data_IF_943390565570
#
_entry.id   IF_943390565570
#
_cell.length_a   1.000
_cell.length_b   1.000
_cell.length_c   1.000
_cell.angle_alpha   90.00
_cell.angle_beta   90.00
_cell.angle_gamma   90.00
#
_symmetry.space_group_name_H-M   'P 1'
#
loop_
_entity.id
_entity.type
_entity.pdbx_description
1 polymer ?
#
# COMPACT_ATOMS: atom_id res chain seq x y z
N UNK A 1 -14.33 1.40 -5.59
CA UNK A 1 -13.96 0.83 -4.37
C UNK A 1 -13.11 1.68 -3.61
N UNK A 2 -13.52 2.75 -2.66
CA UNK A 2 -12.24 3.00 -2.23
C UNK A 2 -11.17 3.21 -1.20
N UNK A 3 -10.05 3.45 -1.63
CA UNK A 3 -8.96 3.27 -0.80
C UNK A 3 -8.62 4.47 0.01
N UNK A 4 -8.07 3.77 1.41
CA UNK A 4 -7.88 5.18 2.31
C UNK A 4 -6.35 4.46 2.56
N UNK A 5 -5.37 5.13 2.64
CA UNK A 5 -4.10 5.13 2.80
C UNK A 5 -3.93 4.92 4.55
N UNK A 6 -2.93 4.02 4.54
CA UNK A 6 -3.12 3.28 6.20
C UNK A 6 -1.41 3.09 6.46
N UNK A 7 -1.33 4.07 7.80
CA UNK A 7 0.30 3.50 8.42
C UNK A 7 0.49 2.21 8.93
N UNK A 8 1.51 1.63 8.76
CA UNK A 8 1.75 -0.28 8.92
C UNK A 8 3.18 -0.36 9.54
N UNK A 9 3.26 -1.01 10.20
CA UNK A 9 4.32 -1.54 10.75
C UNK A 9 4.73 -3.03 10.54
N UNK A 10 6.01 -3.16 9.96
CA UNK A 10 6.42 -4.43 9.72
C UNK A 10 6.42 -5.52 11.10
N UNK A 11 5.42 -7.08 11.07
CA UNK A 11 5.47 -7.18 11.97
C UNK A 11 6.24 -8.82 11.62
N UNK A 12 7.06 -9.24 10.67
CA UNK A 12 7.75 -10.02 10.43
C UNK A 12 7.23 -10.83 9.11
N UNK A 13 7.32 -12.20 8.83
CA UNK A 13 7.04 -12.70 7.54
C UNK A 13 5.97 -13.93 7.85
N UNK A 14 5.30 -13.73 7.73
CA UNK A 14 3.77 -15.14 7.99
C UNK A 14 3.90 -15.95 6.22
N UNK A 15 3.96 -17.48 6.26
CA UNK A 15 3.72 -18.25 5.13
C UNK A 15 5.04 -17.74 4.19
N UNK A 16 5.75 -16.44 4.61
CA UNK A 16 6.56 -16.60 3.40
C UNK A 16 6.24 -14.99 2.83
N UNK A 17 5.38 -14.60 3.43
CA UNK A 17 5.52 -12.67 3.01
C UNK A 17 5.58 -12.44 4.28
N UNK A 18 5.62 -11.16 3.92
CA UNK A 18 5.84 -10.04 4.99
C UNK A 18 4.39 -9.43 5.41
N UNK A 19 4.77 -9.74 7.01
CA UNK A 19 3.13 -9.37 7.86
C UNK A 19 3.48 -7.47 8.45
N UNK A 20 2.53 -6.83 7.67
CA UNK A 20 2.08 -5.24 7.86
C UNK A 20 1.02 -5.28 8.77
N UNK A 21 1.35 -4.79 10.42
CA UNK A 21 0.35 -4.34 10.93
C UNK A 21 -0.11 -3.21 10.69
N UNK A 22 -1.50 -2.53 10.56
CA UNK A 22 -1.83 -1.61 10.64
C UNK A 22 -1.71 -0.66 12.17
N UNK A 23 -1.03 0.75 12.24
CA UNK A 23 -0.81 1.49 13.35
C UNK A 23 -1.85 2.59 14.03
N UNK A 24 -3.12 2.17 13.31
CA UNK A 24 -3.95 2.80 13.53
C UNK A 24 -4.56 4.13 12.60
N UNK A 25 -3.45 4.91 12.24
CA UNK A 25 -3.52 6.02 11.44
C UNK A 25 -3.64 5.78 10.15
N UNK A 26 -4.28 6.64 9.74
CA UNK A 26 -5.20 6.59 8.44
C UNK A 26 -5.08 8.00 7.51
N UNK A 27 -4.42 7.72 6.53
CA UNK A 27 -4.17 8.93 5.80
C UNK A 27 -5.68 9.26 4.74
N UNK A 28 -4.54 10.06 3.63
CA UNK A 28 -6.18 10.04 2.44
C UNK A 28 -6.81 9.19 2.01
N UNK A 29 -8.03 9.32 1.94
CA UNK A 29 -8.69 8.66 1.05
C UNK A 29 -9.16 8.53 -0.35
N UNK A 30 -9.19 8.06 -1.15
CA UNK A 30 -9.27 7.77 -2.40
C UNK A 30 -10.32 7.07 -2.82
N UNK A 31 -11.56 8.08 -3.60
CA UNK A 31 -13.03 7.20 -3.95
C UNK A 31 -12.17 5.87 -4.85
N UNK A 32 -11.42 6.05 -5.84
CA UNK A 32 -11.01 4.95 -6.44
C UNK A 32 -9.32 5.17 -6.61
N UNK A 33 -8.89 3.73 -5.79
CA UNK A 33 -7.17 3.46 -6.44
C UNK A 33 -6.66 3.90 -7.53
N UNK A 34 -7.47 4.31 -8.39
CA UNK A 34 -6.53 4.60 -9.90
C UNK A 34 -6.67 6.42 -9.50
N UNK A 35 -7.18 7.03 -8.96
CA UNK A 35 -7.01 8.40 -8.36
C UNK A 35 -5.95 8.61 -7.77
N UNK A 36 -4.90 7.61 -7.36
CA UNK A 36 -3.79 8.00 -6.25
C UNK A 36 -2.73 7.37 -7.69
N UNK A 37 -2.90 6.23 -8.72
CA UNK A 37 -1.91 5.63 -9.20
C UNK A 37 -1.89 6.59 -10.92
N UNK A 38 -2.92 7.05 -10.93
CA UNK A 38 -3.31 8.20 -12.42
C UNK A 38 -2.15 8.63 -12.45
N UNK A 39 -2.26 9.98 -11.40
CA UNK A 39 -0.80 11.08 -10.96
C UNK A 39 0.29 10.74 -11.46
N UNK A 40 0.62 9.19 -10.77
CA UNK A 40 1.75 8.70 -10.91
C UNK A 40 2.37 7.98 -11.78
N UNK A 41 1.51 7.62 -12.90
CA UNK A 41 1.93 6.94 -14.03
C UNK A 41 2.08 8.13 -14.66
N UNK A 42 1.38 9.19 -14.85
CA UNK A 42 1.60 10.47 -15.65
C UNK A 42 2.64 11.35 -14.85
N UNK A 43 3.11 11.08 -13.83
CA UNK A 43 4.68 11.85 -13.55
C UNK A 43 5.96 10.92 -13.71
N UNK A 44 5.29 9.53 -14.74
CA UNK A 44 6.92 8.38 -15.06
C UNK A 44 7.26 7.70 -13.67
N UNK A 45 6.37 7.83 -12.36
CA UNK A 45 6.73 7.01 -11.23
C UNK A 45 5.55 5.62 -11.61
N UNK A 46 6.76 4.77 -11.45
CA UNK A 46 5.96 3.20 -11.77
C UNK A 46 5.62 2.68 -10.13
N UNK A 47 4.75 2.64 -9.80
CA UNK A 47 4.54 1.94 -8.26
C UNK A 47 4.14 0.41 -8.74
N UNK A 48 4.88 -0.19 -7.93
CA UNK A 48 4.80 -1.84 -8.33
C UNK A 48 3.99 -2.26 -7.18
N UNK A 49 2.83 -3.32 -7.95
CA UNK A 49 2.38 -3.74 -7.12
C UNK A 49 2.88 -4.90 -6.40
N UNK A 50 2.96 -5.13 -5.03
CA UNK A 50 2.99 -6.00 -4.50
C UNK A 50 2.93 -6.97 -3.67
N UNK A 51 1.08 -6.72 -3.65
CA UNK A 51 0.39 -7.26 -2.66
C UNK A 51 0.26 -8.62 -2.41
N UNK A 52 0.91 -9.29 -3.34
CA UNK A 52 0.54 -10.81 -3.49
C UNK A 52 1.49 -11.16 -2.48
N UNK A 53 3.22 -10.40 -1.88
CA UNK A 53 4.22 -10.57 -1.26
C UNK A 53 3.93 -10.18 -0.09
N UNK A 54 2.89 -9.35 0.45
CA UNK A 54 2.84 -8.82 1.82
C UNK A 54 1.24 -9.61 2.13
N UNK A 55 0.99 -9.46 3.62
CA UNK A 55 -0.56 -9.35 4.39
C UNK A 55 -0.27 -8.16 5.33
N UNK A 56 -1.55 -7.69 5.20
CA UNK A 56 -2.17 -6.89 5.98
C UNK A 56 -3.32 -7.29 6.94
N UNK A 57 -2.70 -7.41 8.36
CA UNK A 57 -3.39 -7.83 9.38
C UNK A 57 -5.01 -7.01 9.75
N UNK A 58 -5.97 -7.86 9.89
CA UNK A 58 -7.01 -7.55 10.04
C UNK A 58 -8.08 -6.15 8.60
N UNK A 59 -7.27 -6.37 7.79
CA UNK A 59 -8.26 -6.03 6.54
C UNK A 59 -8.52 -7.33 5.69
N UNK A 60 -9.37 -7.10 5.20
CA UNK A 60 -10.17 -8.24 4.61
C UNK A 60 -9.82 -7.98 2.80
N UNK A 61 -9.46 -7.21 2.59
CA UNK A 61 -9.27 -6.50 1.10
C UNK A 61 -7.90 -5.06 1.21
N UNK A 62 -6.86 -5.08 0.82
CA UNK A 62 -5.87 -4.45 0.76
C UNK A 62 -5.06 -4.13 -0.78
N UNK A 63 -4.30 -3.05 -0.93
CA UNK A 63 -3.10 -3.07 -1.86
C UNK A 63 -2.21 -2.30 -1.57
N UNK A 64 -0.99 -3.12 -1.52
CA UNK A 64 0.66 -2.13 -1.74
C UNK A 64 1.45 -2.51 -2.60
N UNK A 65 1.67 -1.18 -2.67
CA UNK A 65 2.27 -0.43 -3.87
C UNK A 65 3.96 0.35 -3.17
N UNK A 66 4.78 -0.40 -4.15
CA UNK A 66 6.34 0.07 -3.76
C UNK A 66 6.85 0.99 -5.25
N UNK A 67 7.00 2.34 -4.53
CA UNK A 67 7.55 3.14 -5.31
C UNK A 67 9.48 3.60 -5.22
N UNK A 68 9.87 3.93 -6.22
CA UNK A 68 11.11 4.38 -6.01
C UNK A 68 10.98 5.93 -6.38
N UNK A 69 11.83 6.26 -5.37
CA UNK A 69 11.94 8.28 -4.81
C UNK A 69 13.37 7.83 -4.54
N UNK A 70 14.37 8.29 -6.24
CA UNK A 70 15.59 8.83 -5.72
C UNK A 70 16.16 7.43 -5.60
N UNK A 71 16.80 7.58 -4.12
CA UNK A 71 17.75 6.16 -3.49
C UNK A 71 16.74 5.45 -2.63
N UNK A 72 15.83 5.60 -2.37
CA UNK A 72 14.83 4.90 -1.22
C UNK A 72 14.06 4.42 -2.03
N UNK A 73 12.92 3.36 -1.56
CA UNK A 73 11.78 2.59 -1.93
C UNK A 73 11.12 3.17 -1.06
N UNK A 74 10.02 3.72 -1.28
CA UNK A 74 8.40 4.15 -0.44
C UNK A 74 7.66 3.01 -0.94
N UNK A 75 7.05 2.79 0.22
CA UNK A 75 6.04 1.41 0.73
C UNK A 75 4.89 2.54 1.29
N UNK A 76 3.20 1.91 0.21
CA UNK A 76 1.64 2.71 0.32
C UNK A 76 1.29 1.66 0.64
N UNK A 77 0.79 1.46 1.19
CA UNK A 77 -0.06 0.54 1.66
C UNK A 77 -1.94 1.42 1.62
N UNK A 78 -2.75 0.72 1.59
CA UNK A 78 -4.02 1.27 1.08
C UNK A 78 -5.13 0.02 1.76
N UNK A 79 -6.01 0.63 2.77
CA UNK A 79 -7.04 -0.24 2.99
C UNK A 79 -8.53 -0.61 1.88
N UNK A 80 -8.80 -1.26 1.39
CA UNK A 80 -10.05 -0.82 0.32
C UNK A 80 -11.40 -1.44 0.73
N UNK A 81 -12.05 -0.66 0.88
CA UNK A 81 -13.40 -1.09 1.34
C UNK A 81 -14.77 -0.95 0.70
#
# INVERSE_FOLDING_TARGET
MPATEIEVTSAGTVAGNELLVPTGKQGITYDHLQDWLGPKLKAKASPKDISKKVLVKGIKQWAVFEEKAGARTLRTVFKIT
#
